data_IF_142679373193
#
_entry.id   IF_142679373193
#
_cell.length_a   1.000
_cell.length_b   1.000
_cell.length_c   1.000
_cell.angle_alpha   90.00
_cell.angle_beta   90.00
_cell.angle_gamma   90.00
#
_symmetry.space_group_name_H-M   'P 1'
#
loop_
_entity.id
_entity.type
_entity.pdbx_description
1 polymer ?
#
# COMPACT_ATOMS: atom_id res chain seq x y z
N UNK A 1 172.28 24.11 30.53
CA UNK A 1 171.40 23.51 30.22
C UNK A 1 170.69 22.85 30.63
N UNK A 2 170.21 22.47 32.24
CA UNK A 2 169.50 21.68 32.69
C UNK A 2 168.19 22.82 33.05
N UNK A 3 167.98 23.52 33.18
CA UNK A 3 167.37 24.93 33.24
C UNK A 3 166.18 25.29 31.62
N UNK A 4 166.74 24.49 30.32
CA UNK A 4 166.41 24.73 29.11
C UNK A 4 165.47 23.11 29.20
N UNK A 5 165.59 22.41 29.92
CA UNK A 5 165.02 21.33 29.78
C UNK A 5 163.37 21.03 30.59
N UNK A 6 163.77 21.75 32.16
CA UNK A 6 162.99 22.03 33.04
C UNK A 6 161.78 22.95 32.95
N UNK A 7 161.86 23.84 31.98
CA UNK A 7 160.71 24.90 31.45
C UNK A 7 160.35 23.95 30.18
N UNK A 8 160.93 23.25 29.36
CA UNK A 8 159.98 22.64 28.19
C UNK A 8 159.27 21.57 29.00
N UNK A 9 159.95 20.25 29.80
CA UNK A 9 158.82 19.83 31.05
C UNK A 9 157.82 20.16 31.33
N UNK A 10 157.88 21.49 32.22
CA UNK A 10 156.69 22.30 32.56
C UNK A 10 155.87 22.89 31.28
N UNK A 11 155.67 23.21 30.29
CA UNK A 11 155.66 23.70 28.99
C UNK A 11 154.59 22.61 28.69
N UNK A 12 155.51 21.24 28.59
CA UNK A 12 154.76 19.84 28.08
C UNK A 12 153.36 19.56 29.19
N UNK A 13 153.62 19.88 30.63
CA UNK A 13 152.73 19.33 31.80
C UNK A 13 151.59 20.09 31.68
N UNK A 14 151.71 21.85 31.57
CA UNK A 14 150.80 22.43 31.23
C UNK A 14 150.08 22.10 29.87
N UNK A 15 150.56 21.77 28.68
CA UNK A 15 149.65 21.60 27.98
C UNK A 15 149.07 20.20 27.87
N UNK A 16 149.75 19.22 28.56
CA UNK A 16 149.15 17.64 28.84
C UNK A 16 147.88 18.53 29.49
N UNK A 17 147.75 19.38 30.35
CA UNK A 17 146.64 19.33 31.71
C UNK A 17 146.00 20.54 30.43
N UNK A 18 146.33 21.57 30.00
CA UNK A 18 144.90 22.33 28.94
C UNK A 18 144.48 21.45 27.97
N UNK A 19 145.00 20.05 27.29
CA UNK A 19 144.53 19.03 26.50
C UNK A 19 143.53 18.49 26.91
N UNK A 20 144.04 17.96 28.59
CA UNK A 20 143.02 17.38 29.33
C UNK A 20 141.81 17.79 29.90
N UNK A 21 141.50 19.18 30.31
CA UNK A 21 140.93 20.06 30.28
C UNK A 21 140.11 20.59 29.45
N UNK A 22 140.20 20.40 28.08
CA UNK A 22 139.82 20.74 26.75
C UNK A 22 138.91 19.07 26.33
N UNK A 23 139.63 18.00 26.35
CA UNK A 23 139.26 16.72 26.36
C UNK A 23 138.32 16.29 27.29
N UNK A 24 137.94 16.95 28.16
CA UNK A 24 137.21 16.97 29.87
C UNK A 24 136.02 17.64 29.41
N UNK A 25 135.90 18.58 28.99
CA UNK A 25 135.05 19.73 28.42
C UNK A 25 134.21 19.09 27.33
N UNK A 26 135.02 18.68 26.30
CA UNK A 26 134.32 18.18 25.37
C UNK A 26 133.64 16.60 25.70
N UNK A 27 133.95 15.62 26.59
CA UNK A 27 133.19 14.69 26.83
C UNK A 27 132.19 15.45 27.66
N UNK A 28 132.16 16.05 28.59
CA UNK A 28 131.12 16.79 29.19
C UNK A 28 130.03 17.30 28.28
N UNK A 29 130.26 18.04 27.87
CA UNK A 29 129.57 18.72 26.33
C UNK A 29 128.93 17.36 25.43
N UNK A 30 129.28 16.52 25.27
CA UNK A 30 129.07 15.26 24.40
C UNK A 30 128.31 14.72 25.17
N UNK A 31 128.41 14.53 26.67
CA UNK A 31 127.10 13.44 27.53
C UNK A 31 125.92 14.62 27.89
N UNK A 32 125.98 15.75 27.90
CA UNK A 32 125.14 16.85 28.44
C UNK A 32 123.82 16.60 26.58
N UNK A 33 124.98 16.56 25.88
CA UNK A 33 124.04 16.89 24.27
C UNK A 33 123.57 15.37 23.96
N UNK A 34 123.94 14.00 24.36
CA UNK A 34 123.56 12.96 24.29
C UNK A 34 122.14 12.66 25.07
N UNK A 35 122.79 13.37 26.71
CA UNK A 35 121.00 13.16 27.73
C UNK A 35 119.98 14.15 27.14
N UNK A 36 120.46 15.03 26.55
CA UNK A 36 119.05 16.08 26.06
C UNK A 36 118.53 15.48 24.58
N UNK A 37 119.46 14.39 24.00
CA UNK A 37 119.10 13.77 22.49
C UNK A 37 117.83 12.74 23.11
N UNK A 38 118.83 11.95 24.42
CA UNK A 38 118.01 10.97 24.46
C UNK A 38 116.29 11.19 25.23
N UNK A 39 116.61 12.56 25.86
CA UNK A 39 115.34 12.86 26.69
C UNK A 39 114.27 13.24 25.60
N UNK A 40 114.51 14.35 24.86
CA UNK A 40 113.97 14.40 23.33
C UNK A 40 113.34 12.96 22.75
N UNK A 41 114.00 12.04 21.93
CA UNK A 41 113.33 11.05 21.63
C UNK A 41 112.10 10.62 23.18
N UNK A 42 112.39 10.60 24.28
CA UNK A 42 111.87 9.76 24.93
C UNK A 42 110.15 10.65 24.84
N UNK A 43 110.19 11.82 25.23
CA UNK A 43 109.21 12.79 24.68
C UNK A 43 108.55 12.36 23.59
N UNK A 44 109.02 12.21 22.43
CA UNK A 44 108.76 12.01 21.02
C UNK A 44 107.63 10.67 21.39
N UNK A 45 109.08 9.75 21.63
CA UNK A 45 107.90 8.31 21.57
C UNK A 45 106.93 7.97 23.07
N UNK A 46 107.11 8.95 24.31
CA UNK A 46 106.04 8.96 24.55
C UNK A 46 104.25 9.49 23.78
N UNK A 47 104.96 10.52 23.14
CA UNK A 47 103.88 11.51 22.22
C UNK A 47 103.33 10.78 21.17
N UNK A 48 104.15 9.49 20.15
CA UNK A 48 103.80 8.63 19.38
C UNK A 48 103.06 7.79 20.10
N UNK A 49 103.42 7.28 21.37
CA UNK A 49 102.57 6.04 22.13
C UNK A 49 100.91 6.81 21.99
N UNK A 50 101.36 8.28 22.80
CA UNK A 50 99.81 8.65 22.91
C UNK A 50 98.79 9.19 21.87
N UNK A 51 99.54 9.54 20.42
CA UNK A 51 98.43 9.48 19.71
C UNK A 51 98.28 8.47 18.96
N UNK A 52 99.43 7.37 19.14
CA UNK A 52 98.66 5.63 18.62
C UNK A 52 97.33 5.43 19.47
N UNK A 53 97.35 5.40 21.14
CA UNK A 53 96.07 5.21 21.61
C UNK A 53 95.03 5.97 21.42
N UNK A 54 94.79 7.61 20.80
CA UNK A 54 94.09 8.56 20.81
C UNK A 54 93.47 7.79 19.22
N UNK A 55 94.29 7.32 18.33
CA UNK A 55 94.20 6.94 16.99
C UNK A 55 92.98 5.84 16.99
N UNK A 56 93.51 4.89 17.99
CA UNK A 56 92.65 3.49 18.38
C UNK A 56 91.40 3.88 19.16
N UNK A 57 91.39 4.21 20.02
CA UNK A 57 90.13 5.10 20.19
C UNK A 57 88.92 6.03 19.76
N UNK A 58 89.78 6.76 18.50
CA UNK A 58 88.56 7.07 17.87
C UNK A 58 88.37 6.22 16.27
N UNK A 59 89.34 5.34 16.31
CA UNK A 59 89.14 4.52 15.00
C UNK A 59 88.04 3.36 15.80
N UNK A 60 87.85 3.19 17.05
CA UNK A 60 86.49 1.98 17.76
C UNK A 60 85.28 2.53 17.61
N UNK A 61 84.99 3.90 17.86
CA UNK A 61 84.03 5.21 18.13
C UNK A 61 83.25 5.10 16.60
N UNK A 62 84.66 5.20 15.77
CA UNK A 62 83.89 5.08 14.58
C UNK A 62 83.13 4.30 13.99
N UNK A 63 83.38 2.76 14.27
CA UNK A 63 83.66 2.00 14.39
C UNK A 63 81.83 1.45 15.17
N UNK A 64 82.21 1.98 16.06
CA UNK A 64 80.31 2.35 16.84
C UNK A 64 79.47 2.81 16.04
N UNK A 65 80.03 3.94 15.86
CA UNK A 65 78.82 5.13 14.90
C UNK A 65 78.47 4.17 14.08
N UNK A 66 79.51 3.59 12.97
CA UNK A 66 78.56 2.60 11.86
C UNK A 66 78.40 1.86 12.00
N UNK A 67 78.33 0.86 13.06
CA UNK A 67 77.12 -0.24 13.32
C UNK A 67 75.80 0.75 14.07
N UNK A 68 75.64 1.38 14.71
CA UNK A 68 74.36 2.40 15.12
C UNK A 68 73.76 3.00 14.02
N UNK A 69 74.45 3.18 12.85
CA UNK A 69 74.10 4.39 11.64
C UNK A 69 73.21 2.92 11.11
N UNK A 70 74.08 1.58 10.60
CA UNK A 70 73.97 0.60 9.74
C UNK A 70 72.25 0.10 10.58
N UNK A 71 72.33 -0.09 12.32
CA UNK A 71 71.17 -0.54 12.91
C UNK A 71 70.23 0.58 12.40
N UNK A 72 70.43 1.52 12.51
CA UNK A 72 68.94 3.05 12.70
C UNK A 72 68.76 2.71 11.26
N UNK A 73 69.64 2.61 10.40
CA UNK A 73 69.05 2.45 8.57
C UNK A 73 68.16 0.73 8.97
N UNK A 74 68.38 -0.12 8.94
CA UNK A 74 67.67 -1.37 9.17
C UNK A 74 66.10 -1.32 9.92
N UNK A 75 66.27 -0.32 10.94
CA UNK A 75 65.01 -0.13 11.37
C UNK A 75 64.02 0.92 10.51
N UNK A 76 64.82 1.53 10.15
CA UNK A 76 63.96 2.57 9.17
C UNK A 76 63.53 2.24 7.71
N UNK A 77 64.22 1.01 7.82
CA UNK A 77 63.82 0.15 6.42
C UNK A 77 62.82 -0.81 6.56
N UNK A 78 62.93 -1.51 7.91
CA UNK A 78 61.77 -2.47 8.19
C UNK A 78 60.33 -1.84 8.72
N UNK A 79 60.64 -0.80 8.99
CA UNK A 79 58.98 0.39 9.75
C UNK A 79 58.48 0.72 8.29
N UNK A 80 59.75 0.87 7.44
CA UNK A 80 58.57 2.11 6.13
C UNK A 80 58.18 0.58 5.29
N UNK A 81 59.00 -0.63 5.09
CA UNK A 81 58.18 -1.67 4.74
C UNK A 81 56.73 -2.03 5.42
N UNK A 82 56.98 -2.11 6.59
CA UNK A 82 55.76 -2.72 7.70
C UNK A 82 54.15 -1.63 7.22
N UNK A 83 55.29 -0.15 7.28
CA UNK A 83 53.87 0.93 6.85
C UNK A 83 53.29 0.71 5.58
N UNK A 84 54.13 0.41 4.46
CA UNK A 84 53.40 0.09 3.15
C UNK A 84 52.63 -1.02 3.12
N UNK A 85 52.95 -1.88 4.11
CA UNK A 85 51.85 -3.57 3.81
C UNK A 85 50.84 -2.92 4.52
N UNK A 86 51.33 -2.09 5.53
CA UNK A 86 49.35 -1.68 5.85
C UNK A 86 48.63 -0.76 5.88
N UNK A 87 49.50 0.20 4.42
CA UNK A 87 48.84 1.07 3.40
C UNK A 87 47.92 0.09 2.49
N UNK A 88 49.07 -1.08 1.82
CA UNK A 88 48.20 -2.10 0.88
C UNK A 88 47.43 -2.77 1.58
N UNK A 89 46.93 -3.03 2.62
CA UNK A 89 46.08 -3.47 3.28
C UNK A 89 45.14 -2.88 3.52
N UNK A 90 44.93 -1.77 3.95
CA UNK A 90 43.59 -0.91 4.04
C UNK A 90 43.02 -0.15 3.19
N UNK A 91 44.35 -0.22 1.97
CA UNK A 91 43.75 -0.03 0.31
C UNK A 91 42.49 -0.82 -0.05
N UNK A 92 43.03 -2.78 0.20
CA UNK A 92 42.40 -3.51 -0.67
C UNK A 92 41.22 -3.36 0.69
N UNK A 93 40.96 -3.53 1.91
CA UNK A 93 39.67 -3.27 2.95
C UNK A 93 38.83 -2.17 2.10
N UNK A 94 39.76 -1.15 1.60
CA UNK A 94 38.71 0.26 1.28
C UNK A 94 38.01 -0.12 -0.03
N UNK A 95 38.38 -1.47 -0.69
CA UNK A 95 38.48 -1.68 -2.01
C UNK A 95 36.98 -2.34 -2.13
N UNK A 96 37.13 -3.32 -1.27
CA UNK A 96 36.64 -5.14 -0.89
C UNK A 96 35.07 -4.28 -0.11
N UNK A 97 34.98 -3.28 0.52
CA UNK A 97 34.02 -2.66 1.26
C UNK A 97 32.73 -1.58 0.27
N UNK A 98 33.57 -1.38 -0.43
CA UNK A 98 33.33 -0.48 -2.02
C UNK A 98 32.84 -1.37 -2.94
N UNK A 99 33.28 -2.15 -3.17
CA UNK A 99 32.83 -3.56 -4.30
C UNK A 99 31.19 -3.60 -3.18
N UNK A 100 31.50 -4.57 -2.20
CA UNK A 100 30.42 -4.83 -1.30
C UNK A 100 29.63 -3.61 -0.91
N UNK A 101 29.32 -2.57 -1.24
CA UNK A 101 28.47 -1.28 -0.97
C UNK A 101 27.85 -1.40 -2.45
N UNK A 102 28.44 -1.81 -3.32
CA UNK A 102 27.87 -1.30 -5.07
C UNK A 102 27.10 -2.59 -5.46
N UNK A 103 27.41 -4.38 -4.87
CA UNK A 103 26.85 -5.11 -5.48
C UNK A 103 25.02 -5.09 -4.15
N UNK A 104 25.22 -4.57 -3.15
CA UNK A 104 24.26 -4.23 -2.26
C UNK A 104 23.33 -3.38 -2.82
N UNK A 105 24.01 -2.22 -3.27
CA UNK A 105 23.06 -1.33 -4.21
C UNK A 105 22.43 -1.82 -5.37
N UNK A 106 22.96 -2.81 -5.77
CA UNK A 106 22.76 -3.74 -7.15
C UNK A 106 21.43 -4.98 -6.93
N UNK A 107 22.03 -5.13 -5.98
CA UNK A 107 20.94 -6.28 -5.32
C UNK A 107 19.69 -5.51 -5.01
N UNK A 108 19.68 -4.77 -4.32
CA UNK A 108 18.24 -3.75 -3.99
C UNK A 108 17.71 -2.60 -4.90
N UNK A 109 18.31 -2.06 -5.79
CA UNK A 109 17.75 -1.71 -7.43
C UNK A 109 16.68 -2.98 -7.61
N UNK A 110 17.81 -4.68 -8.20
CA UNK A 110 17.32 -5.53 -8.89
C UNK A 110 15.90 -6.16 -8.22
N UNK A 111 16.06 -6.28 -6.58
CA UNK A 111 14.56 -6.63 -5.89
C UNK A 111 13.72 -5.50 -6.06
N UNK A 112 13.67 -4.52 -6.28
CA UNK A 112 13.25 -2.82 -6.30
C UNK A 112 12.27 -3.27 -7.49
N UNK A 113 12.87 -3.09 -8.44
CA UNK A 113 12.46 -3.69 -9.50
C UNK A 113 11.40 -5.12 -10.14
N UNK A 114 12.29 -5.86 -9.32
CA UNK A 114 11.00 -7.42 -9.59
C UNK A 114 9.94 -7.00 -8.34
N UNK A 115 9.97 -6.39 -7.25
CA UNK A 115 8.48 -6.19 -6.85
C UNK A 115 7.73 -5.34 -7.43
N UNK A 116 8.25 -4.11 -8.44
CA UNK A 116 7.30 -3.38 -8.78
C UNK A 116 6.38 -3.97 -9.64
N UNK A 117 7.90 -4.99 -10.89
CA UNK A 117 7.09 -5.75 -11.70
C UNK A 117 5.88 -6.50 -11.37
N UNK A 118 6.21 -7.28 -10.20
CA UNK A 118 4.85 -8.06 -9.41
C UNK A 118 4.21 -7.36 -9.34
N UNK A 119 3.89 -6.18 -8.75
CA UNK A 119 2.83 -5.63 -8.32
C UNK A 119 2.03 -4.95 -9.52
N UNK A 120 2.93 -4.64 -10.44
CA UNK A 120 2.27 -4.34 -12.13
C UNK A 120 1.13 -5.46 -12.34
N UNK A 121 1.96 -6.62 -12.53
CA UNK A 121 1.47 -8.05 -13.50
C UNK A 121 -0.39 -8.30 -12.55
N UNK A 122 0.23 -8.22 -10.67
CA UNK A 122 -1.00 -8.45 -10.23
C UNK A 122 -2.17 -7.22 -10.38
N UNK A 123 -1.90 -6.12 -10.50
CA UNK A 123 -3.12 -5.04 -10.44
C UNK A 123 -3.59 -5.19 -12.26
N UNK A 124 -2.59 -5.75 -13.10
CA UNK A 124 -3.08 -6.10 -14.68
C UNK A 124 -3.83 -6.65 -14.75
N UNK A 125 -3.67 -7.91 -13.70
CA UNK A 125 -4.87 -9.76 -13.20
C UNK A 125 -6.02 -8.52 -12.81
N UNK A 126 -5.92 -8.48 -11.81
CA UNK A 126 -7.05 -7.61 -10.99
C UNK A 126 -8.06 -6.76 -11.60
N UNK A 127 -7.54 -5.80 -12.49
CA UNK A 127 -7.99 -4.72 -13.37
C UNK A 127 -8.65 -5.42 -14.59
N UNK A 128 -8.22 -6.88 -15.11
CA UNK A 128 -8.40 -7.93 -16.00
C UNK A 128 -10.16 -8.43 -15.39
N UNK A 129 -9.89 -8.98 -14.42
CA UNK A 129 -10.76 -9.72 -13.58
C UNK A 129 -12.52 -8.23 -13.32
N UNK A 130 -11.74 -7.19 -12.63
CA UNK A 130 -12.58 -6.10 -12.44
C UNK A 130 -13.30 -6.22 -14.16
N UNK A 131 -12.41 -5.93 -14.81
CA UNK A 131 -13.51 -5.76 -16.53
C UNK A 131 -14.39 -6.46 -16.61
N UNK A 132 -13.98 -7.86 -16.22
CA UNK A 132 -14.74 -8.80 -16.78
C UNK A 132 -15.77 -9.64 -16.09
N UNK A 133 -15.58 -9.00 -14.71
CA UNK A 133 -17.00 -9.01 -13.26
C UNK A 133 -18.11 -8.15 -14.43
N UNK A 134 -17.72 -6.75 -14.53
CA UNK A 134 -18.73 -5.61 -15.42
C UNK A 134 -18.82 -5.72 -16.43
N UNK A 135 -18.57 -6.46 -17.21
CA UNK A 135 -18.89 -7.16 -18.48
C UNK A 135 -20.00 -7.67 -18.34
N UNK A 136 -19.71 -8.52 -17.50
CA UNK A 136 -20.91 -9.73 -16.95
C UNK A 136 -22.15 -9.37 -16.67
N UNK A 137 -21.57 -8.26 -15.91
CA UNK A 137 -22.70 -7.50 -15.18
C UNK A 137 -23.66 -6.60 -15.72
N UNK A 138 -23.18 -5.97 -16.66
CA UNK A 138 -23.55 -5.18 -17.76
C UNK A 138 -24.64 -6.43 -18.94
N UNK A 139 -24.51 -7.34 -19.15
CA UNK A 139 -24.77 -8.52 -19.94
C UNK A 139 -25.96 -9.38 -19.11
N UNK A 140 -25.95 -9.51 -17.80
CA UNK A 140 -26.95 -9.53 -17.63
C UNK A 140 -27.87 -9.04 -17.28
N UNK A 141 -27.45 -7.62 -16.80
CA UNK A 141 -28.62 -6.77 -16.35
C UNK A 141 -29.50 -6.48 -18.09
N UNK A 142 -28.62 -6.49 -19.50
CA UNK A 142 -29.38 -6.11 -20.40
C UNK A 142 -30.48 -7.62 -20.72
N UNK A 143 -29.34 -8.88 -20.72
CA UNK A 143 -30.70 -10.21 -20.54
C UNK A 143 -32.16 -9.52 -20.18
N UNK A 144 -31.53 -9.48 -18.77
CA UNK A 144 -32.90 -9.08 -17.75
C UNK A 144 -33.96 -8.14 -18.45
N UNK A 145 -33.51 -6.90 -18.76
CA UNK A 145 -34.04 -5.88 -19.69
C UNK A 145 -34.87 -6.47 -20.59
N UNK A 146 -34.47 -7.04 -21.39
CA UNK A 146 -34.86 -8.00 -22.99
C UNK A 146 -36.11 -8.74 -22.34
N UNK A 147 -35.64 -9.31 -21.02
CA UNK A 147 -36.99 -10.31 -20.62
C UNK A 147 -38.32 -9.52 -20.11
N UNK A 148 -38.23 -8.91 -19.35
CA UNK A 148 -38.90 -7.61 -18.88
C UNK A 148 -39.91 -6.98 -20.12
N UNK A 149 -39.01 -6.61 -20.96
CA UNK A 149 -39.47 -6.47 -22.31
C UNK A 149 -40.69 -7.08 -23.43
N UNK A 150 -40.10 -8.49 -23.19
CA UNK A 150 -40.86 -9.54 -24.04
C UNK A 150 -42.07 -9.87 -22.60
N UNK A 151 -42.19 -9.78 -21.52
CA UNK A 151 -43.04 -10.04 -20.33
C UNK A 151 -44.37 -8.63 -20.34
N UNK A 152 -44.00 -7.96 -20.59
CA UNK A 152 -44.56 -6.31 -20.96
C UNK A 152 -45.22 -6.44 -21.96
N UNK A 153 -44.74 -6.91 -23.11
CA UNK A 153 -44.96 -7.31 -24.56
C UNK A 153 -46.35 -8.53 -24.54
N UNK A 154 -45.94 -9.20 -23.88
CA UNK A 154 -46.86 -10.41 -23.64
C UNK A 154 -48.44 -9.81 -22.52
N UNK A 155 -47.92 -9.01 -21.59
CA UNK A 155 -49.30 -8.52 -20.63
C UNK A 155 -50.15 -7.53 -21.45
N UNK A 156 -49.37 -6.48 -22.27
CA UNK A 156 -50.01 -5.49 -23.06
C UNK A 156 -50.93 -6.51 -24.66
N UNK A 157 -50.62 -7.44 -24.98
CA UNK A 157 -51.42 -8.49 -25.75
C UNK A 157 -52.28 -9.57 -24.86
N UNK A 158 -52.44 -9.71 -24.07
CA UNK A 158 -53.68 -10.12 -23.07
C UNK A 158 -54.32 -9.48 -22.48
N UNK A 159 -53.95 -7.98 -21.96
CA UNK A 159 -54.99 -7.16 -21.56
C UNK A 159 -55.58 -6.79 -22.81
N UNK A 160 -55.40 -6.46 -23.91
CA UNK A 160 -56.20 -6.37 -25.31
C UNK A 160 -57.07 -6.92 -25.46
N UNK A 161 -56.54 -8.63 -25.45
CA UNK A 161 -57.23 -9.50 -25.52
C UNK A 161 -59.07 -10.20 -24.51
N UNK A 162 -58.08 -9.55 -23.74
CA UNK A 162 -59.11 -9.42 -22.18
C UNK A 162 -60.25 -8.53 -22.01
N UNK A 163 -59.66 -7.21 -22.84
CA UNK A 163 -60.77 -5.73 -23.11
C UNK A 163 -61.65 -6.54 -23.92
N UNK A 164 -61.33 -6.73 -25.29
CA UNK A 164 -62.04 -7.48 -26.02
C UNK A 164 -63.20 -8.33 -25.86
N UNK A 165 -62.39 -9.40 -24.96
CA UNK A 165 -63.69 -10.39 -25.08
C UNK A 165 -64.60 -10.03 -23.70
N UNK A 166 -64.12 -9.00 -22.92
CA UNK A 166 -65.70 -7.96 -22.03
C UNK A 166 -66.06 -7.28 -22.81
N UNK A 167 -65.68 -6.57 -23.92
CA UNK A 167 -66.48 -5.74 -24.63
C UNK A 167 -67.57 -6.52 -25.44
N UNK A 168 -66.68 -8.12 -26.24
CA UNK A 168 -67.85 -8.87 -26.51
C UNK A 168 -69.05 -9.01 -25.37
N UNK A 169 -68.47 -9.38 -24.08
CA UNK A 169 -69.70 -10.10 -22.80
C UNK A 169 -70.75 -8.86 -22.65
N UNK A 170 -70.01 -7.78 -22.71
CA UNK A 170 -70.92 -6.86 -22.73
C UNK A 170 -71.80 -6.46 -23.85
N UNK A 171 -71.55 -6.48 -25.01
CA UNK A 171 -72.26 -6.53 -26.44
C UNK A 171 -73.45 -7.71 -26.42
N UNK A 172 -73.14 -9.03 -26.12
CA UNK A 172 -73.99 -10.21 -25.38
C UNK A 172 -75.02 -10.23 -25.10
N UNK A 173 -74.58 -9.11 -23.71
CA UNK A 173 -75.52 -8.72 -22.58
C UNK A 173 -76.91 -8.06 -22.87
N UNK A 174 -76.06 -6.74 -23.43
CA UNK A 174 -77.03 -5.73 -23.84
C UNK A 174 -78.39 -6.71 -25.41
N UNK A 175 -77.22 -7.63 -26.38
CA UNK A 175 -78.42 -7.91 -26.71
C UNK A 175 -79.62 -8.88 -26.59
N UNK A 176 -79.28 -9.10 -25.67
CA UNK A 176 -80.19 -10.68 -24.95
C UNK A 176 -81.32 -10.37 -23.76
N UNK A 177 -80.52 -9.14 -23.55
CA UNK A 177 -81.55 -8.39 -22.25
C UNK A 177 -82.37 -7.73 -22.49
N UNK A 178 -82.20 -7.05 -24.07
CA UNK A 178 -83.59 -5.83 -24.14
C UNK A 178 -84.64 -6.62 -24.96
N UNK A 179 -85.27 -7.85 -24.77
CA UNK A 179 -86.02 -7.74 -25.88
C UNK A 179 -86.84 -9.27 -25.59
N UNK A 180 -86.47 -10.40 -24.54
CA UNK A 180 -86.92 -11.83 -24.27
C UNK A 180 -87.56 -11.61 -22.75
N UNK A 181 -89.40 -11.38 -22.94
CA UNK A 181 -90.35 -11.17 -21.81
C UNK A 181 -90.36 -13.01 -21.95
N UNK A 182 -90.61 -13.43 -21.02
CA UNK A 182 -91.15 -14.82 -20.44
C UNK A 182 -92.24 -15.30 -21.25
N UNK A 183 -92.61 -15.88 -22.02
CA UNK A 183 -93.83 -16.48 -22.91
C UNK A 183 -94.78 -17.10 -21.74
N UNK A 184 -94.17 -17.78 -20.69
CA UNK A 184 -95.05 -18.39 -20.08
C UNK A 184 -95.26 -17.55 -18.92
N UNK A 185 -94.60 -16.40 -18.32
CA UNK A 185 -95.19 -15.30 -17.46
C UNK A 185 -96.44 -14.98 -18.12
N UNK A 186 -95.88 -14.25 -19.23
CA UNK A 186 -97.24 -12.92 -20.04
C UNK A 186 -98.35 -14.35 -20.28
N UNK A 187 -98.31 -15.72 -20.45
CA UNK A 187 -99.18 -16.60 -20.32
C UNK A 187 -100.23 -16.72 -19.51
N UNK A 188 -99.65 -16.71 -18.39
CA UNK A 188 -99.93 -16.83 -17.14
C UNK A 188 -100.72 -15.53 -16.55
N UNK A 189 -100.21 -14.18 -16.66
CA UNK A 189 -101.33 -13.07 -16.44
C UNK A 189 -101.90 -12.76 -17.48
N UNK A 190 -101.94 -13.32 -18.49
CA UNK A 190 -102.90 -13.34 -19.00
C UNK A 190 -104.55 -13.84 -19.06
N UNK A 191 -103.53 -15.61 -18.74
CA UNK A 191 -105.05 -16.51 -17.89
C UNK A 191 -105.82 -15.93 -16.67
N UNK A 192 -104.68 -15.12 -15.28
CA UNK A 192 -105.38 -14.89 -14.54
C UNK A 192 -106.14 -13.40 -14.98
N UNK A 193 -105.81 -12.79 -15.71
CA UNK A 193 -106.82 -11.56 -16.49
C UNK A 193 -108.08 -12.07 -16.63
N UNK A 194 -107.80 -13.17 -17.51
CA UNK A 194 -109.42 -13.52 -18.17
C UNK A 194 -110.21 -14.18 -17.42
N UNK A 195 -109.81 -15.29 -16.26
CA UNK A 195 -110.84 -16.30 -15.65
C UNK A 195 -111.15 -15.17 -14.28
N UNK A 196 -110.33 -14.15 -13.89
CA UNK A 196 -111.05 -13.10 -13.14
C UNK A 196 -112.28 -12.81 -13.29
N UNK A 197 -113.30 -12.80 -12.18
CA UNK A 197 -114.63 -11.87 -12.46
C UNK A 197 -114.68 -10.79 -11.02
N UNK A 198 -113.97 -10.63 -10.98
CA UNK A 198 -113.69 -9.43 -9.48
C UNK A 198 -113.12 -8.29 -10.53
N UNK A 199 -113.33 -6.90 -10.79
CA UNK A 199 -112.95 -5.84 -11.50
C UNK A 199 -111.85 -4.96 -11.32
N UNK A 200 -111.36 -5.14 -9.73
CA UNK A 200 -110.25 -4.34 -8.98
C UNK A 200 -109.41 -5.45 -9.37
N UNK A 201 -109.59 -6.64 -9.28
CA UNK A 201 -108.45 -7.82 -8.82
C UNK A 201 -107.57 -8.00 -10.44
N UNK A 202 -109.00 -7.91 -11.46
CA UNK A 202 -108.70 -8.12 -13.14
C UNK A 202 -107.89 -6.53 -13.36
N UNK A 203 -107.72 -5.25 -12.72
CA UNK A 203 -107.49 -3.96 -12.63
C UNK A 203 -105.88 -4.29 -12.21
N UNK A 204 -105.37 -4.76 -11.14
CA UNK A 204 -104.07 -4.94 -10.82
C UNK A 204 -103.32 -5.71 -11.57
N UNK A 205 -104.16 -7.14 -11.97
CA UNK A 205 -103.18 -7.89 -12.84
C UNK A 205 -103.00 -7.33 -14.37
N UNK A 206 -103.95 -6.28 -14.51
CA UNK A 206 -103.55 -5.37 -16.28
C UNK A 206 -102.28 -4.69 -15.69
N UNK A 207 -102.23 -3.77 -14.59
CA UNK A 207 -101.16 -3.08 -14.36
C UNK A 207 -99.55 -3.39 -14.02
N UNK A 208 -100.36 -5.08 -13.33
CA UNK A 208 -98.60 -6.00 -13.34
C UNK A 208 -98.45 -5.98 -14.70
N UNK A 209 -99.30 -6.47 -16.11
CA UNK A 209 -99.15 -6.68 -16.97
C UNK A 209 -98.22 -5.76 -18.33
N UNK A 210 -98.87 -4.34 -17.34
CA UNK A 210 -98.51 -3.15 -18.66
C UNK A 210 -97.22 -2.56 -17.92
N UNK A 211 -96.58 -3.00 -16.80
CA UNK A 211 -95.55 -3.07 -16.01
C UNK A 211 -94.57 -3.77 -16.86
N UNK A 212 -94.68 -4.79 -16.80
CA UNK A 212 -94.18 -5.99 -17.40
C UNK A 212 -93.83 -5.89 -19.26
N UNK A 213 -94.58 -5.34 -19.70
CA UNK A 213 -94.35 -5.12 -20.91
C UNK A 213 -94.49 -3.75 -21.26
N UNK A 214 -93.51 -2.83 -20.30
CA UNK A 214 -93.42 -1.65 -20.27
C UNK A 214 -93.97 -0.91 -21.25
N UNK A 215 -95.48 -0.71 -21.14
CA UNK A 215 -96.48 0.16 -21.93
C UNK A 215 -96.24 1.50 -22.06
N UNK A 216 -95.87 2.55 -22.80
CA UNK A 216 -95.95 3.88 -22.66
C UNK A 216 -97.39 4.34 -22.16
N UNK A 217 -97.23 5.44 -21.72
CA UNK A 217 -98.47 6.13 -20.99
C UNK A 217 -99.62 6.17 -21.88
N UNK A 218 -99.40 6.52 -23.10
CA UNK A 218 -99.99 6.56 -23.82
C UNK A 218 -101.47 4.81 -24.32
N UNK A 219 -100.20 3.94 -24.09
CA UNK A 219 -100.94 2.41 -24.43
C UNK A 219 -101.73 2.32 -22.55
N UNK A 220 -100.99 2.81 -21.35
CA UNK A 220 -101.73 2.42 -20.22
C UNK A 220 -103.17 3.10 -20.48
N UNK A 221 -103.47 4.15 -20.77
CA UNK A 221 -104.53 4.93 -20.90
C UNK A 221 -105.47 4.60 -21.55
N UNK A 222 -105.15 3.37 -23.11
CA UNK A 222 -106.27 2.83 -23.53
C UNK A 222 -106.64 1.71 -22.88
N UNK A 223 -105.96 1.18 -21.74
CA UNK A 223 -106.61 -0.03 -21.26
C UNK A 223 -107.33 0.24 -19.90
N UNK A 224 -107.46 1.80 -19.94
CA UNK A 224 -107.89 2.35 -18.78
C UNK A 224 -107.10 2.36 -17.17
N UNK A 225 -106.25 1.67 -17.02
CA UNK A 225 -105.28 2.05 -16.14
C UNK A 225 -105.03 3.64 -15.88
N UNK A 226 -105.95 3.90 -15.31
CA UNK A 226 -105.93 5.61 -15.06
C UNK A 226 -105.41 5.70 -13.02
N UNK A 227 -104.14 5.93 -13.16
CA UNK A 227 -103.32 6.11 -11.45
C UNK A 227 -104.01 5.71 -10.41
N UNK A 228 -103.76 4.74 -9.55
CA UNK A 228 -103.57 4.84 -8.48
C UNK A 228 -102.05 4.58 -8.31
N UNK A 229 -102.04 5.35 -7.13
CA UNK A 229 -100.49 5.60 -6.41
C UNK A 229 -99.55 4.60 -6.04
N UNK A 230 -98.62 4.15 -6.94
CA UNK A 230 -97.35 3.09 -6.36
C UNK A 230 -96.83 3.78 -5.45
N UNK A 231 -96.44 4.32 -4.41
CA UNK A 231 -95.42 5.05 -3.62
C UNK A 231 -94.95 4.17 -2.42
N UNK A 232 -95.99 3.43 -2.31
CA UNK A 232 -95.72 2.08 -0.59
C UNK A 232 -95.50 0.99 -0.49
N UNK A 233 -94.80 0.25 -2.09
CA UNK A 233 -94.14 -1.01 -1.34
C UNK A 233 -92.80 -0.42 -1.57
N UNK A 234 -92.10 0.11 -2.40
CA UNK A 234 -90.43 0.31 -2.66
C UNK A 234 -89.21 0.46 -0.99
N UNK A 235 -90.26 0.89 -0.38
CA UNK A 235 -89.01 1.38 0.82
C UNK A 235 -88.92 0.23 2.35
N UNK A 236 -88.98 -1.26 1.60
CA UNK A 236 -88.90 -2.02 2.97
C UNK A 236 -87.89 -2.98 2.67
N UNK A 237 -86.62 -2.75 1.23
CA UNK A 237 -86.05 -4.06 1.09
C UNK A 237 -84.37 -3.30 0.61
N UNK A 238 -84.06 -2.35 1.24
CA UNK A 238 -82.17 -1.99 1.25
C UNK A 238 -82.26 -1.82 2.64
N UNK A 239 -81.49 -2.92 3.44
CA UNK A 239 -80.63 -2.69 4.52
C UNK A 239 -80.23 -3.40 5.47
N UNK A 240 -79.45 -4.40 4.70
CA UNK A 240 -79.30 -5.24 5.28
C UNK A 240 -77.78 -6.16 4.36
N UNK A 241 -76.51 -5.43 3.75
CA UNK A 241 -75.10 -5.85 3.61
C UNK A 241 -74.14 -5.00 3.82
N UNK A 242 -73.36 -4.19 4.98
CA UNK A 242 -72.47 -4.17 5.30
C UNK A 242 -71.57 -4.15 6.47
N UNK A 243 -71.38 -5.67 6.44
CA UNK A 243 -69.93 -6.39 7.36
C UNK A 243 -68.90 -5.02 7.80
N UNK A 244 -69.14 -4.81 9.16
CA UNK A 244 -67.67 -4.06 9.46
C UNK A 244 -66.36 -4.27 9.51
N UNK A 245 -65.27 -3.17 9.21
CA UNK A 245 -63.96 -3.83 8.79
C UNK A 245 -63.09 -3.52 10.21
N UNK A 246 -62.00 -4.11 11.06
CA UNK A 246 -61.73 -4.29 12.34
C UNK A 246 -60.48 -3.17 12.21
N UNK A 247 -61.04 -2.42 13.40
CA UNK A 247 -59.86 -1.57 13.51
C UNK A 247 -58.69 -1.74 13.69
N UNK A 248 -57.71 -0.79 12.87
CA UNK A 248 -55.82 -0.74 13.07
C UNK A 248 -55.25 -1.00 13.98
N UNK A 249 -55.02 -1.51 14.74
CA UNK A 249 -53.98 -1.67 15.64
C UNK A 249 -52.38 -0.55 15.63
N UNK A 250 -52.09 -0.73 14.45
CA UNK A 250 -51.21 0.33 14.01
C UNK A 250 -50.96 1.79 14.50
N UNK A 251 -50.46 2.13 15.52
CA UNK A 251 -50.13 3.58 15.69
C UNK A 251 -49.83 4.40 14.53
N UNK A 252 -50.03 4.83 14.10
CA UNK A 252 -49.36 6.07 12.25
C UNK A 252 -49.06 6.41 13.10
N UNK A 253 -48.73 7.19 14.01
CA UNK A 253 -48.05 8.19 14.12
C UNK A 253 -45.73 8.20 14.81
N UNK A 254 -46.09 6.54 14.75
CA UNK A 254 -44.81 6.30 15.84
C UNK A 254 -44.20 5.64 14.74
N UNK A 255 -44.75 5.43 13.47
CA UNK A 255 -43.52 4.65 12.37
C UNK A 255 -42.49 4.97 11.76
N UNK A 256 -41.34 5.41 12.09
CA UNK A 256 -40.22 5.64 11.76
C UNK A 256 -39.70 5.10 10.26
N UNK A 257 -39.54 6.04 9.53
CA UNK A 257 -38.74 6.20 8.28
C UNK A 257 -39.35 7.60 7.39
N UNK A 258 -38.07 8.18 6.53
CA UNK A 258 -38.04 9.26 6.02
C UNK A 258 -38.97 9.49 5.03
N UNK A 259 -39.26 7.85 3.91
CA UNK A 259 -40.08 7.78 2.79
C UNK A 259 -40.80 6.74 2.94
N UNK A 260 -42.41 6.96 2.11
CA UNK A 260 -43.34 5.95 2.10
C UNK A 260 -43.01 4.51 2.21
N UNK A 261 -41.76 4.20 1.59
CA UNK A 261 -41.23 2.59 1.19
C UNK A 261 -41.09 1.86 2.52
N UNK A 262 -39.91 3.13 3.44
CA UNK A 262 -39.54 2.50 4.38
C UNK A 262 -40.96 2.27 5.96
N UNK A 263 -41.95 3.60 5.36
CA UNK A 263 -43.28 3.11 6.35
C UNK A 263 -43.87 2.18 5.91
N UNK A 264 -43.66 1.79 4.42
CA UNK A 264 -44.12 0.64 4.49
C UNK A 264 -43.65 -0.39 4.78
N UNK A 265 -42.92 -0.38 4.61
CA UNK A 265 -41.73 -1.75 4.89
C UNK A 265 -41.90 -1.99 6.45
N UNK A 266 -41.95 -0.95 7.51
CA UNK A 266 -41.94 -0.70 9.17
C UNK A 266 -43.71 -1.78 9.00
N UNK A 267 -44.55 -0.83 8.63
CA UNK A 267 -45.90 -1.37 8.86
C UNK A 267 -45.85 -3.17 8.57
N UNK A 268 -45.50 -3.41 7.27
CA UNK A 268 -45.37 -4.69 7.26
C UNK A 268 -44.64 -5.98 8.14
N UNK A 269 -43.78 -5.63 8.69
CA UNK A 269 -42.82 -5.69 9.99
C UNK A 269 -43.32 -5.93 10.76
N UNK A 270 -44.44 -4.70 11.70
CA UNK A 270 -45.30 -4.82 12.75
C UNK A 270 -45.97 -6.08 12.44
N UNK A 271 -46.85 -5.98 10.82
CA UNK A 271 -48.08 -7.32 11.43
C UNK A 271 -47.81 -8.33 11.18
N UNK A 272 -46.34 -8.62 10.69
CA UNK A 272 -45.31 -10.00 10.76
C UNK A 272 -45.07 -10.53 11.90
N UNK A 273 -44.60 -9.27 12.61
CA UNK A 273 -43.32 -10.08 13.82
C UNK A 273 -44.87 -10.29 15.33
N UNK A 274 -46.33 -10.43 15.24
CA UNK A 274 -47.27 -10.90 16.27
C UNK A 274 -47.52 -12.52 15.78
N UNK A 275 -46.51 -13.41 14.76
CA UNK A 275 -46.62 -14.82 14.47
C UNK A 275 -45.75 -15.57 15.07
N UNK A 276 -45.01 -15.47 15.88
CA UNK A 276 -44.20 -16.24 17.14
C UNK A 276 -44.88 -16.13 18.48
#
# INVERSE_FOLDING_TARGET
MAGSLQMELTMMREELSRERSKNQSAVQSAISSHSQVEMERDEALAGVRDLKQQLAATLGDLEIAKADCERITMASTNLQTALEAFQDEREAEMRLTEEHRLDLEEAIRAAHATAIEAIKQTHMSEMKQVQAAADAAVRNSMEEVTLLERKISSLKTENLQTRRSLDEAIHRLQTTQEDVIDRTLMKNILLDWCTMKEKTKRQQVLELMASVLHFTEEEREKVHLTHMDIESVRNRIVGAVAAPLPETKADIEHLEGQNVREKWVNFLLAETDDAM
#
